data_IF_402035625365
#
_entry.id   IF_402035625365
#
_cell.length_a   1.000
_cell.length_b   1.000
_cell.length_c   1.000
_cell.angle_alpha   90.00
_cell.angle_beta   90.00
_cell.angle_gamma   90.00
#
_symmetry.space_group_name_H-M   'P 1'
#
loop_
_entity.id
_entity.type
_entity.pdbx_description
1 polymer ?
#
# COMPACT_ATOMS: atom_id res chain seq x y z
N UNK A 1 -40.75 -23.58 13.33
CA UNK A 1 -39.47 -23.31 14.22
C UNK A 1 -39.43 -22.82 12.82
N UNK A 2 -39.30 -21.25 12.89
CA UNK A 2 -38.74 -20.69 11.58
C UNK A 2 -37.66 -20.53 11.73
N UNK A 3 -36.68 -20.64 10.79
CA UNK A 3 -35.73 -20.29 10.47
C UNK A 3 -35.72 -18.93 10.43
N UNK A 4 -35.37 -17.86 11.12
CA UNK A 4 -34.91 -16.54 11.08
C UNK A 4 -33.57 -16.81 10.44
N UNK A 5 -33.53 -16.49 9.01
CA UNK A 5 -32.63 -16.01 8.22
C UNK A 5 -31.67 -14.63 8.66
N UNK A 6 -31.36 -14.22 9.56
CA UNK A 6 -30.19 -13.33 9.95
C UNK A 6 -29.55 -13.45 8.97
N UNK A 7 -29.64 -12.89 7.98
CA UNK A 7 -28.45 -12.57 7.21
C UNK A 7 -28.04 -10.95 7.15
N UNK A 8 -26.87 -11.36 8.41
CA UNK A 8 -26.85 -10.08 8.98
C UNK A 8 -25.98 -8.89 7.85
N UNK A 9 -26.46 -7.88 8.66
CA UNK A 9 -26.48 -6.91 7.45
C UNK A 9 -25.07 -6.63 7.33
N UNK A 10 -25.11 -6.03 5.99
CA UNK A 10 -23.34 -6.32 5.31
C UNK A 10 -23.47 -4.95 4.66
N UNK A 11 -22.18 -4.05 4.53
CA UNK A 11 -22.23 -2.71 4.16
C UNK A 11 -20.51 -3.18 3.08
N UNK A 12 -21.02 -2.29 1.83
CA UNK A 12 -19.85 -1.98 1.22
C UNK A 12 -18.65 -1.83 1.86
N UNK A 13 -17.47 -1.77 1.91
CA UNK A 13 -16.39 -1.17 2.29
C UNK A 13 -15.35 -0.99 1.16
N UNK A 14 -15.01 -1.86 0.54
CA UNK A 14 -14.40 -2.11 -0.54
C UNK A 14 -14.70 -2.00 -2.30
N UNK A 15 -15.09 -1.00 -3.11
CA UNK A 15 -15.08 -1.69 -4.58
C UNK A 15 -14.69 -2.33 -5.52
N UNK A 16 -15.28 -3.26 -6.33
CA UNK A 16 -14.48 -3.71 -6.75
C UNK A 16 -13.41 -3.19 -7.86
N UNK A 17 -13.85 -2.21 -8.29
CA UNK A 17 -12.48 -0.98 -8.94
C UNK A 17 -11.19 -0.88 -7.56
N UNK A 18 -11.69 -0.93 -6.42
CA UNK A 18 -10.97 0.02 -5.42
C UNK A 18 -10.05 -1.85 -4.96
N UNK A 19 -10.45 -2.35 -5.42
CA UNK A 19 -10.14 -3.89 -4.74
C UNK A 19 -9.07 -4.30 -5.95
N UNK A 20 -9.27 -4.18 -7.45
CA UNK A 20 -8.49 -4.50 -8.37
C UNK A 20 -7.45 -3.85 -8.25
N UNK A 21 -7.58 -2.17 -8.16
CA UNK A 21 -6.54 -1.50 -7.83
C UNK A 21 -5.32 -1.88 -6.97
N UNK A 22 -5.75 -2.30 -5.63
CA UNK A 22 -5.32 -2.62 -4.58
C UNK A 22 -4.79 -3.68 -4.77
N UNK A 23 -4.86 -5.26 -5.54
CA UNK A 23 -4.43 -6.55 -5.79
C UNK A 23 -3.41 -6.23 -6.62
N UNK A 24 -3.44 -5.60 -8.06
CA UNK A 24 -2.50 -4.62 -9.11
C UNK A 24 -1.05 -4.27 -8.41
N UNK A 25 -1.90 -3.32 -7.35
CA UNK A 25 -0.35 -2.43 -6.59
C UNK A 25 -0.10 -3.14 -5.89
N UNK A 26 -0.80 -4.54 -5.17
CA UNK A 26 0.01 -5.21 -4.07
C UNK A 26 1.52 -6.31 -5.18
N UNK A 27 0.61 -6.81 -6.01
CA UNK A 27 1.93 -7.87 -6.78
C UNK A 27 2.52 -6.92 -7.67
N UNK A 28 2.45 -5.67 -8.48
CA UNK A 28 3.55 -4.91 -9.05
C UNK A 28 4.71 -4.43 -7.83
N UNK A 29 3.96 -4.01 -6.78
CA UNK A 29 5.00 -3.73 -5.77
C UNK A 29 5.53 -4.92 -5.34
N UNK A 30 5.25 -5.86 -4.86
CA UNK A 30 5.86 -7.21 -4.28
C UNK A 30 7.35 -7.63 -5.59
N UNK A 31 6.53 -7.48 -7.07
CA UNK A 31 7.52 -8.02 -7.48
C UNK A 31 8.93 -6.55 -7.92
N UNK A 32 8.38 -5.51 -7.63
CA UNK A 32 9.71 -4.11 -7.82
C UNK A 32 10.04 -4.01 -6.25
N UNK A 33 9.79 -4.39 -5.16
CA UNK A 33 10.47 -4.49 -3.95
C UNK A 33 11.02 -6.30 -4.06
N UNK A 34 11.18 -6.95 -4.42
CA UNK A 34 11.94 -8.09 -4.93
C UNK A 34 13.28 -7.68 -5.23
N UNK A 35 12.46 -7.57 -6.82
CA UNK A 35 13.75 -7.03 -7.41
C UNK A 35 14.46 -6.20 -7.41
N UNK A 36 13.99 -4.81 -6.76
CA UNK A 36 14.98 -3.67 -6.32
C UNK A 36 15.19 -4.46 -4.62
N UNK A 37 15.01 -5.03 -3.65
CA UNK A 37 15.93 -5.98 -2.81
C UNK A 37 17.19 -6.33 -3.19
N UNK A 38 17.43 -7.36 -4.59
CA UNK A 38 18.67 -7.66 -4.95
C UNK A 38 19.45 -6.55 -5.56
N UNK A 39 19.05 -5.83 -6.30
CA UNK A 39 19.47 -4.65 -6.60
C UNK A 39 20.15 -4.04 -5.78
N UNK A 40 19.32 -3.38 -4.40
CA UNK A 40 20.29 -2.58 -3.34
C UNK A 40 20.90 -3.20 -2.71
N UNK A 41 20.77 -4.32 -1.99
CA UNK A 41 21.55 -5.08 -1.53
C UNK A 41 22.11 -6.53 -1.87
N UNK A 42 23.01 -6.45 -3.24
CA UNK A 42 23.15 -7.82 -3.87
C UNK A 42 23.88 -8.56 -3.15
N UNK A 43 24.53 -8.01 -2.01
CA UNK A 43 25.61 -8.56 -1.70
C UNK A 43 25.02 -10.16 -0.76
N UNK A 44 23.81 -9.28 -0.36
CA UNK A 44 22.79 -10.77 0.65
C UNK A 44 21.80 -11.16 -0.31
N UNK A 45 21.49 -10.54 -1.16
CA UNK A 45 20.13 -11.36 -2.25
C UNK A 45 21.16 -11.93 -3.91
N UNK A 46 22.45 -12.09 -3.60
CA UNK A 46 23.06 -12.91 -5.08
C UNK A 46 22.42 -13.99 -5.20
N UNK A 47 22.27 -14.71 -4.35
CA UNK A 47 21.84 -16.25 -4.62
C UNK A 47 20.59 -15.73 -5.36
N UNK A 48 19.73 -14.60 -5.38
CA UNK A 48 18.39 -15.00 -6.20
C UNK A 48 19.05 -14.05 -7.37
N UNK A 49 20.05 -12.90 -7.74
CA UNK A 49 20.43 -13.03 -9.16
C UNK A 49 21.24 -14.32 -9.47
N UNK A 50 21.96 -15.44 -8.85
CA UNK A 50 21.83 -17.03 -9.14
C UNK A 50 21.09 -17.62 -9.76
N UNK A 51 20.12 -17.85 -8.94
CA UNK A 51 18.71 -18.52 -9.12
C UNK A 51 18.33 -17.81 -10.47
N UNK A 52 17.42 -16.39 -10.80
CA UNK A 52 17.14 -16.27 -11.86
C UNK A 52 17.92 -16.45 -13.41
N UNK A 53 19.53 -16.14 -12.77
CA UNK A 53 20.08 -15.85 -13.87
C UNK A 53 20.58 -17.44 -14.56
N UNK A 54 20.82 -18.62 -14.23
CA UNK A 54 21.39 -19.54 -14.29
C UNK A 54 20.51 -19.79 -15.36
N UNK A 55 19.19 -20.12 -15.47
CA UNK A 55 19.06 -20.71 -16.83
C UNK A 55 19.32 -19.94 -17.75
N UNK A 56 19.92 -18.69 -18.05
CA UNK A 56 19.98 -17.99 -19.37
C UNK A 56 21.35 -17.94 -19.34
N UNK A 57 22.17 -18.27 -18.47
CA UNK A 57 23.90 -18.11 -18.53
C UNK A 57 24.38 -19.45 -19.24
N UNK A 58 23.34 -20.36 -19.15
CA UNK A 58 23.96 -22.03 -20.32
C UNK A 58 23.91 -21.22 -21.58
N UNK A 59 23.33 -19.95 -22.39
CA UNK A 59 22.93 -20.35 -23.07
C UNK A 59 23.65 -19.17 -23.89
N UNK A 60 23.80 -17.67 -23.12
CA UNK A 60 24.59 -16.67 -23.24
C UNK A 60 25.89 -16.58 -23.01
N UNK A 61 26.73 -17.69 -22.66
CA UNK A 61 28.00 -17.96 -22.20
C UNK A 61 28.49 -16.81 -20.60
N UNK A 62 27.47 -16.06 -20.10
CA UNK A 62 27.49 -15.00 -19.02
C UNK A 62 27.50 -15.58 -17.39
N UNK A 63 28.19 -14.99 -16.53
CA UNK A 63 28.44 -15.86 -15.15
C UNK A 63 26.84 -15.77 -14.65
N UNK A 64 26.47 -16.04 -14.52
CA UNK A 64 25.06 -16.60 -13.92
C UNK A 64 24.35 -15.31 -12.71
N UNK A 65 25.22 -14.85 -12.64
CA UNK A 65 25.22 -13.77 -11.14
C UNK A 65 24.76 -12.19 -11.81
N UNK A 66 26.35 -11.97 -12.68
CA UNK A 66 25.59 -10.84 -13.16
C UNK A 66 24.45 -11.15 -14.64
N UNK A 67 24.32 -12.36 -15.38
CA UNK A 67 23.15 -12.16 -16.21
C UNK A 67 21.81 -12.52 -15.35
N UNK A 68 21.87 -13.02 -13.84
CA UNK A 68 20.39 -12.69 -12.83
C UNK A 68 20.39 -10.90 -12.98
N UNK A 69 21.45 -10.62 -12.59
CA UNK A 69 21.61 -8.92 -12.25
C UNK A 69 20.77 -8.11 -13.12
N UNK A 70 21.17 -8.29 -14.66
CA UNK A 70 20.50 -7.99 -15.59
C UNK A 70 18.71 -8.06 -15.79
N UNK A 71 18.65 -9.56 -15.60
CA UNK A 71 17.32 -10.08 -15.61
C UNK A 71 16.67 -9.44 -14.76
N UNK A 72 16.58 -9.64 -13.38
CA UNK A 72 16.11 -8.45 -12.64
C UNK A 72 15.76 -7.18 -12.58
N UNK A 73 17.24 -6.52 -13.16
CA UNK A 73 16.98 -4.69 -13.80
C UNK A 73 15.75 -4.61 -14.99
N UNK A 74 16.09 -4.96 -15.90
CA UNK A 74 15.67 -5.59 -16.70
C UNK A 74 13.55 -5.82 -16.23
N UNK A 75 13.49 -6.76 -15.37
CA UNK A 75 12.25 -7.28 -14.87
C UNK A 75 11.63 -5.64 -13.82
N UNK A 76 12.77 -5.20 -13.07
CA UNK A 76 12.02 -3.95 -12.44
C UNK A 76 11.70 -2.89 -13.07
N UNK A 77 12.24 -2.59 -14.22
CA UNK A 77 12.45 -1.26 -15.34
C UNK A 77 10.64 -1.47 -15.70
N UNK A 78 10.57 -2.90 -16.21
CA UNK A 78 9.04 -3.28 -16.85
C UNK A 78 7.92 -2.83 -15.94
N UNK A 79 8.11 -3.39 -15.03
CA UNK A 79 7.24 -3.67 -13.79
C UNK A 79 7.03 -2.25 -12.69
N UNK A 80 8.03 -1.65 -13.24
CA UNK A 80 7.88 0.23 -12.85
C UNK A 80 7.00 0.56 -13.89
N UNK A 81 7.68 0.74 -15.09
CA UNK A 81 6.17 1.18 -16.10
C UNK A 81 5.08 0.76 -15.63
N UNK A 82 4.58 -0.40 -15.87
CA UNK A 82 3.18 -1.25 -15.31
C UNK A 82 2.52 -0.02 -14.26
N UNK A 83 3.12 -0.51 -13.21
CA UNK A 83 3.17 -0.03 -11.91
C UNK A 83 2.85 2.44 -12.12
N UNK A 84 3.44 2.22 -12.84
CA UNK A 84 3.37 3.64 -12.85
C UNK A 84 2.44 4.12 -13.74
N UNK A 85 1.63 3.42 -14.57
CA UNK A 85 0.60 3.45 -15.20
C UNK A 85 -0.67 3.23 -14.63
N UNK A 86 -0.87 2.33 -13.64
CA UNK A 86 -1.54 1.76 -13.17
C UNK A 86 -2.09 3.12 -11.76
N UNK A 87 -1.06 3.19 -10.99
CA UNK A 87 -0.91 4.65 -10.21
C UNK A 87 -1.34 5.99 -11.04
N UNK A 88 -0.78 6.49 -12.00
CA UNK A 88 -1.51 7.83 -12.91
C UNK A 88 -3.25 7.25 -13.17
N UNK A 89 -3.49 6.22 -13.25
CA UNK A 89 -5.27 5.76 -13.80
C UNK A 89 -5.81 5.48 -12.87
N UNK A 90 -5.33 5.23 -11.79
CA UNK A 90 -6.06 4.93 -10.85
C UNK A 90 -6.21 6.36 -9.51
N UNK A 91 -4.81 6.85 -9.54
CA UNK A 91 -5.03 8.36 -9.21
C UNK A 91 -5.84 9.37 -9.60
N UNK A 92 -5.55 9.44 -11.37
CA UNK A 92 -6.98 10.19 -11.81
C UNK A 92 -8.40 9.94 -11.56
N UNK A 93 -8.28 8.45 -11.69
CA UNK A 93 -9.76 7.72 -11.18
C UNK A 93 -9.92 8.43 -9.68
N UNK A 94 -9.27 8.75 -8.84
CA UNK A 94 -9.87 9.10 -7.71
C UNK A 94 -10.51 10.38 -7.36
N UNK A 95 -9.19 11.21 -8.16
CA UNK A 95 -9.04 12.74 -8.33
C UNK A 95 -10.56 13.46 -8.95
N UNK A 96 -10.69 12.45 -10.73
CA UNK A 96 -12.03 13.37 -11.17
C UNK A 96 -13.42 12.68 -10.03
N UNK A 97 -13.29 11.61 -9.78
CA UNK A 97 -14.54 11.16 -9.34
C UNK A 97 -14.76 11.47 -7.80
N UNK A 98 -13.85 12.75 -7.31
CA UNK A 98 -13.69 12.70 -6.18
C UNK A 98 -14.05 11.62 -4.60
N UNK A 99 -12.97 10.79 -4.94
CA UNK A 99 -13.36 9.42 -4.22
C UNK A 99 -12.35 9.59 -2.81
N UNK A 100 -11.29 10.64 -3.19
CA UNK A 100 -10.08 10.90 -2.24
C UNK A 100 -10.67 11.10 -0.69
N UNK A 101 -11.14 10.22 0.21
CA UNK A 101 -11.75 10.28 1.95
C UNK A 101 -10.90 10.06 2.62
N UNK A 102 -9.58 9.59 2.34
CA UNK A 102 -8.44 9.29 3.10
C UNK A 102 -8.46 10.55 4.76
N UNK A 103 -7.92 11.92 3.47
CA UNK A 103 -7.92 12.75 4.81
C UNK A 103 -9.17 13.13 5.26
N UNK A 104 -10.07 13.04 5.66
CA UNK A 104 -11.48 13.03 6.48
C UNK A 104 -10.94 13.08 7.92
N UNK A 105 -10.06 12.14 8.24
CA UNK A 105 -9.51 12.14 10.00
C UNK A 105 -8.51 13.16 10.39
N UNK A 106 -8.15 13.71 9.51
CA UNK A 106 -7.15 14.82 9.41
C UNK A 106 -7.79 16.06 9.72
N UNK A 107 -8.94 16.03 9.48
CA UNK A 107 -9.60 17.52 9.61
C UNK A 107 -9.93 18.51 11.05
N UNK A 108 -9.78 16.98 12.08
CA UNK A 108 -10.25 16.83 13.52
C UNK A 108 -9.12 17.74 13.90
N UNK A 109 -9.34 18.24 15.14
CA UNK A 109 -8.30 19.22 16.07
C UNK A 109 -7.36 18.08 15.75
N UNK A 110 -5.86 18.39 16.22
CA UNK A 110 -4.41 17.73 16.66
C UNK A 110 -4.90 16.72 18.07
N UNK A 111 -5.23 17.67 18.78
CA UNK A 111 -5.68 16.36 20.17
C UNK A 111 -6.14 15.46 20.30
N UNK A 112 -7.41 15.54 19.57
CA UNK A 112 -8.55 14.21 19.36
C UNK A 112 -6.98 13.79 18.10
N UNK A 113 -6.83 13.98 16.99
CA UNK A 113 -5.61 12.97 16.56
C UNK A 113 -4.81 12.39 17.29
N UNK A 114 -4.41 12.72 18.10
CA UNK A 114 -3.16 12.61 19.59
C UNK A 114 -3.93 11.16 20.39
N UNK A 115 -5.13 11.39 20.41
CA UNK A 115 -6.21 10.74 21.35
C UNK A 115 -6.46 9.49 21.12
N UNK A 116 -6.87 9.91 19.49
CA UNK A 116 -7.18 8.44 18.67
C UNK A 116 -6.05 7.39 18.13
N UNK A 117 -4.60 8.23 18.21
CA UNK A 117 -3.15 7.61 17.36
C UNK A 117 -3.07 6.73 18.47
N UNK A 118 -3.12 7.26 19.87
CA UNK A 118 -2.88 6.59 21.46
C UNK A 118 -3.97 5.41 21.67
N UNK A 119 -5.05 5.66 21.53
CA UNK A 119 -5.89 4.45 21.80
C UNK A 119 -5.65 3.38 20.49
N UNK A 120 -5.64 3.69 19.65
CA UNK A 120 -5.43 2.50 18.39
C UNK A 120 -3.70 1.92 18.56
N UNK A 121 -3.02 2.95 19.10
CA UNK A 121 -1.71 2.21 19.47
C UNK A 121 -2.11 1.19 20.94
N UNK A 122 -2.42 1.49 21.27
CA UNK A 122 -2.72 0.81 22.69
C UNK A 122 -3.85 -0.43 22.37
N UNK A 123 -4.84 -0.52 21.77
CA UNK A 123 -5.49 -1.28 20.95
C UNK A 123 -4.60 -2.35 20.23
N UNK A 124 -3.94 -2.15 19.37
CA UNK A 124 -2.98 -2.81 18.76
C UNK A 124 -1.75 -3.76 19.08
N UNK A 125 -1.24 -3.27 20.09
CA UNK A 125 -0.48 -3.57 20.93
C UNK A 125 -1.05 -4.33 22.18
N UNK A 126 -1.58 -4.14 22.85
CA UNK A 126 -2.16 -4.39 24.16
C UNK A 126 -3.50 -5.30 24.42
N UNK A 127 -4.45 -5.21 23.14
CA UNK A 127 -5.28 -5.26 23.28
C UNK A 127 -6.64 -4.64 24.10
N UNK A 128 -6.08 -3.52 24.32
CA UNK A 128 -6.73 -2.60 24.83
C UNK A 128 -8.31 -2.55 24.90
N UNK A 129 -9.54 -2.01 25.13
CA UNK A 129 -10.75 -1.48 24.07
C UNK A 129 -10.40 0.19 23.56
N UNK A 130 -10.94 0.33 22.77
CA UNK A 130 -10.83 1.52 21.92
C UNK A 130 -12.37 2.36 22.78
N UNK A 131 -11.66 3.58 23.61
CA UNK A 131 -12.73 4.49 24.03
C UNK A 131 -13.55 4.77 23.25
N UNK A 132 -15.13 4.92 23.68
CA UNK A 132 -16.27 5.20 22.75
C UNK A 132 -16.37 6.87 22.28
N UNK A 133 -15.81 7.89 23.23
CA UNK A 133 -15.56 8.86 22.28
C UNK A 133 -14.76 8.72 21.17
N UNK A 134 -13.97 8.05 21.32
CA UNK A 134 -12.92 7.59 19.82
C UNK A 134 -13.56 7.00 18.50
N UNK A 135 -14.75 5.87 19.17
CA UNK A 135 -15.33 5.21 18.36
C UNK A 135 -16.00 6.24 17.66
N UNK A 136 -17.14 7.02 18.40
CA UNK A 136 -18.08 7.53 17.49
C UNK A 136 -17.55 8.94 16.61
N UNK A 137 -16.44 9.37 17.26
CA UNK A 137 -15.54 9.92 15.69
C UNK A 137 -14.86 9.50 14.59
N UNK A 138 -14.94 8.11 14.80
CA UNK A 138 -13.58 7.63 13.91
C UNK A 138 -14.22 7.30 12.50
N UNK A 139 -13.35 8.03 11.54
CA UNK A 139 -13.56 7.77 10.32
C UNK A 139 -13.48 6.85 9.71
N UNK A 140 -13.82 6.12 8.33
CA UNK A 140 -13.30 5.13 7.76
C UNK A 140 -11.89 4.57 7.38
N UNK A 141 -11.42 5.75 7.05
CA UNK A 141 -9.98 5.77 7.60
C UNK A 141 -9.35 6.31 9.15
N UNK A 142 -8.65 5.81 9.90
CA UNK A 142 -8.45 6.56 11.17
C UNK A 142 -6.77 7.17 10.90
N UNK A 143 -6.67 7.58 12.05
CA UNK A 143 -5.60 8.73 11.69
C UNK A 143 -4.34 8.28 11.76
N UNK A 144 -4.19 7.11 11.77
CA UNK A 144 -2.55 6.80 11.59
C UNK A 144 -2.84 5.93 10.11
N UNK A 145 -3.97 5.74 9.80
CA UNK A 145 -3.69 4.85 8.18
C UNK A 145 -3.70 6.47 7.52
N UNK A 146 -4.27 7.48 7.88
CA UNK A 146 -3.45 8.91 7.00
C UNK A 146 -2.39 9.28 7.13
N UNK A 147 -1.06 9.35 8.29
CA UNK A 147 -0.23 9.15 8.46
C UNK A 147 0.83 8.60 7.45
N UNK A 148 0.50 6.85 7.80
CA UNK A 148 0.85 5.91 6.73
C UNK A 148 0.81 6.65 5.45
N UNK A 149 -0.51 6.88 5.04
CA UNK A 149 -0.50 7.76 3.32
C UNK A 149 0.42 8.63 3.42
N UNK A 150 1.04 9.69 3.99
CA UNK A 150 1.74 10.15 3.55
C UNK A 150 3.22 10.16 3.82
N UNK A 151 3.86 8.52 3.83
CA UNK A 151 5.14 8.15 3.91
C UNK A 151 4.88 7.78 1.89
N UNK A 152 3.37 6.59 1.85
CA UNK A 152 3.10 6.62 0.54
C UNK A 152 3.52 7.66 -0.55
N UNK A 153 2.76 8.98 -0.16
CA UNK A 153 2.75 10.28 -0.69
C UNK A 153 4.12 10.68 -1.08
N UNK A 154 5.05 10.90 -0.13
CA UNK A 154 6.51 10.99 -0.33
C UNK A 154 7.37 10.09 -1.22
N UNK A 155 7.05 8.60 -1.17
CA UNK A 155 7.60 7.27 -1.54
C UNK A 155 7.11 7.57 -3.13
N UNK A 156 6.08 7.59 -3.35
CA UNK A 156 6.31 7.43 -4.51
C UNK A 156 6.71 8.54 -5.56
N UNK A 157 6.50 9.73 -5.42
CA UNK A 157 7.20 10.72 -6.15
C UNK A 157 8.79 10.29 -6.11
N UNK A 158 9.63 10.26 -4.60
CA UNK A 158 10.50 9.41 -4.87
C UNK A 158 10.99 8.52 -6.00
N UNK A 159 10.62 7.45 -5.69
CA UNK A 159 10.86 6.21 -6.35
C UNK A 159 10.26 6.37 -8.05
N UNK A 160 9.24 7.24 -8.19
CA UNK A 160 8.82 7.15 -9.66
C UNK A 160 9.75 8.23 -10.81
N UNK A 161 9.61 9.54 -9.92
CA UNK A 161 10.79 10.65 -10.84
C UNK A 161 11.77 10.31 -10.76
N UNK A 162 12.79 9.58 -9.58
CA UNK A 162 13.87 9.08 -9.77
C UNK A 162 14.52 8.19 -10.64
N UNK A 163 13.70 7.09 -10.47
CA UNK A 163 13.17 5.84 -11.33
C UNK A 163 13.47 5.95 -12.48
N UNK A 164 12.53 7.12 -13.06
CA UNK A 164 12.47 7.30 -14.61
C UNK A 164 13.76 8.25 -15.38
N UNK A 165 14.00 9.12 -14.06
CA UNK A 165 15.04 9.75 -14.57
C UNK A 165 16.44 8.80 -14.84
N UNK A 166 16.42 7.79 -14.31
CA UNK A 166 17.76 7.01 -13.79
C UNK A 166 17.29 6.39 -15.29
N UNK A 167 16.27 5.31 -15.26
CA UNK A 167 16.66 5.07 -16.90
C UNK A 167 16.71 5.96 -18.07
N UNK A 168 16.25 6.94 -18.43
CA UNK A 168 16.54 8.09 -19.02
C UNK A 168 18.00 8.52 -19.28
N UNK A 169 18.81 8.40 -18.15
CA UNK A 169 20.04 9.10 -17.75
C UNK A 169 21.01 9.58 -18.47
N UNK A 170 20.69 9.29 -19.67
CA UNK A 170 22.22 8.57 -20.73
C UNK A 170 21.34 9.59 -21.67
N UNK A 171 20.18 9.17 -22.35
CA UNK A 171 19.44 9.81 -23.23
C UNK A 171 19.34 11.50 -22.84
N UNK A 172 19.05 12.20 -21.47
CA UNK A 172 19.13 13.40 -20.65
C UNK A 172 19.81 13.97 -20.30
N UNK A 173 21.20 13.53 -20.57
CA UNK A 173 23.10 13.99 -20.57
C UNK A 173 23.23 14.01 -18.88
N UNK A 174 22.76 13.40 -17.97
CA UNK A 174 22.85 13.60 -16.64
C UNK A 174 23.84 13.23 -16.53
N UNK A 175 24.54 14.03 -15.16
CA UNK A 175 26.39 14.26 -15.04
C UNK A 175 26.28 12.60 -14.06
N UNK A 176 27.18 12.35 -13.64
CA UNK A 176 27.23 11.44 -12.61
C UNK A 176 27.21 11.95 -11.26
N UNK A 177 27.36 13.03 -10.75
CA UNK A 177 26.92 13.26 -9.47
C UNK A 177 24.90 13.66 -9.34
N UNK A 178 24.35 14.07 -10.65
CA UNK A 178 22.97 13.94 -10.63
C UNK A 178 22.50 12.52 -10.50
N UNK A 179 23.42 11.59 -11.24
CA UNK A 179 22.99 10.23 -11.12
C UNK A 179 22.93 9.28 -9.82
N UNK A 180 23.86 10.05 -9.23
CA UNK A 180 24.17 9.53 -7.46
C UNK A 180 22.96 9.74 -6.61
N UNK A 181 22.76 11.30 -7.07
CA UNK A 181 21.68 11.76 -6.25
C UNK A 181 20.48 11.41 -6.40
N UNK A 182 20.09 10.95 -7.60
CA UNK A 182 18.76 10.36 -8.19
C UNK A 182 18.86 8.55 -7.45
N UNK A 183 19.71 8.20 -7.34
CA UNK A 183 19.84 6.51 -6.72
C UNK A 183 19.54 6.93 -5.13
N UNK A 184 19.93 7.79 -4.70
CA UNK A 184 19.80 8.07 -3.28
C UNK A 184 18.48 8.62 -2.96
N UNK A 185 18.03 9.22 -3.85
CA UNK A 185 16.26 9.65 -3.76
C UNK A 185 15.68 8.37 -3.88
N UNK A 186 15.83 7.39 -4.65
CA UNK A 186 15.30 6.07 -5.50
C UNK A 186 15.41 5.70 -3.97
N UNK A 187 16.66 5.13 -3.24
CA UNK A 187 16.79 4.31 -2.08
C UNK A 187 15.94 4.52 -0.80
N UNK A 188 15.86 5.96 -0.39
CA UNK A 188 15.44 6.48 0.22
C UNK A 188 13.47 6.60 0.23
N UNK A 189 13.45 6.40 -0.81
CA UNK A 189 11.82 6.17 -1.49
C UNK A 189 11.70 4.95 -0.88
N UNK A 190 12.53 3.99 -1.45
CA UNK A 190 12.07 2.54 -1.12
C UNK A 190 12.02 1.93 0.13
N UNK A 191 13.22 2.62 0.75
CA UNK A 191 12.90 2.15 2.33
C UNK A 191 11.87 3.14 3.10
N UNK A 192 11.38 4.34 2.56
CA UNK A 192 9.76 4.46 2.86
C UNK A 192 8.74 3.56 2.77
N UNK A 193 8.74 3.39 1.95
CA UNK A 193 7.83 2.25 0.91
C UNK A 193 7.47 1.35 1.88
N UNK A 194 9.09 0.44 2.23
CA UNK A 194 9.08 -0.63 3.15
C UNK A 194 8.89 -0.46 4.19
N UNK A 195 8.74 0.61 5.31
CA UNK A 195 8.37 0.72 6.11
C UNK A 195 6.67 0.76 6.40
N UNK A 196 6.64 1.40 4.87
CA UNK A 196 4.83 1.75 4.87
C UNK A 196 4.43 0.23 4.68
N UNK A 197 4.99 -0.54 3.74
CA UNK A 197 4.51 -1.84 3.82
C UNK A 197 4.55 -2.20 5.10
N UNK A 198 5.34 -2.29 5.98
CA UNK A 198 5.67 -3.46 6.92
C UNK A 198 4.13 -2.75 8.40
N UNK A 199 4.34 -1.37 8.34
CA UNK A 199 3.23 -0.96 9.52
C UNK A 199 1.54 -1.14 8.89
N UNK A 200 1.52 -1.11 7.13
CA UNK A 200 0.31 -1.53 6.63
C UNK A 200 0.25 -2.94 6.68
N UNK A 201 1.29 -3.84 6.80
CA UNK A 201 0.76 -5.26 6.92
C UNK A 201 -0.21 -5.48 8.76
N UNK A 202 1.15 -4.78 9.58
CA UNK A 202 0.87 -5.55 10.94
C UNK A 202 -0.37 -4.71 11.66
N UNK A 203 -1.20 -3.26 10.94
CA UNK A 203 -2.14 -2.86 10.97
C UNK A 203 -3.59 -4.12 10.17
N UNK A 204 -3.31 -4.65 8.81
CA UNK A 204 -4.32 -5.46 8.85
C UNK A 204 -4.25 -6.49 8.77
N UNK A 205 -3.41 -7.05 9.30
CA UNK A 205 -3.32 -8.63 9.47
C UNK A 205 -4.01 -8.60 11.52
N UNK A 206 -4.05 -7.48 11.72
CA UNK A 206 -4.50 -7.51 13.18
C UNK A 206 -6.27 -8.01 13.42
N UNK A 207 -6.09 -9.02 14.42
CA UNK A 207 -7.50 -9.72 14.69
C UNK A 207 -8.70 -8.61 14.65
N UNK A 208 -9.17 -7.66 14.81
CA UNK A 208 -9.93 -6.83 14.83
C UNK A 208 -10.02 -6.20 13.34
N UNK A 209 -9.30 -6.16 12.38
CA UNK A 209 -9.41 -6.03 10.87
C UNK A 209 -9.69 -7.00 10.32
N UNK A 210 -9.61 -8.08 10.52
CA UNK A 210 -10.24 -9.26 9.90
C UNK A 210 -11.35 -8.81 8.92
N UNK A 211 -12.63 -8.47 9.62
CA UNK A 211 -13.69 -8.40 8.20
C UNK A 211 -12.79 -7.02 7.45
N UNK A 212 -12.17 -6.09 7.37
CA UNK A 212 -11.47 -5.64 6.23
C UNK A 212 -10.53 -6.10 5.25
N UNK A 213 -9.71 -6.76 5.89
CA UNK A 213 -9.08 -8.23 5.77
C UNK A 213 -10.15 -8.67 4.36
N UNK A 214 -11.25 -9.87 4.70
CA UNK A 214 -11.99 -10.23 4.13
C UNK A 214 -12.48 -9.87 3.36
N UNK A 215 -13.26 -8.24 3.28
CA UNK A 215 -13.62 -7.16 2.60
C UNK A 215 -12.51 -7.22 0.89
N UNK A 216 -11.31 -7.04 1.39
CA UNK A 216 -10.72 -6.42 0.58
C UNK A 216 -10.16 -7.94 -0.31
N UNK A 217 -9.92 -9.11 0.02
CA UNK A 217 -9.72 -10.49 -0.76
C UNK A 217 -10.87 -10.95 -1.37
N UNK A 218 -12.21 -10.51 -0.79
CA UNK A 218 -13.40 -11.28 -0.53
C UNK A 218 -14.40 -10.78 -1.72
N UNK A 219 -15.72 -10.14 -0.70
CA UNK A 219 -16.72 -9.56 -1.75
C UNK A 219 -16.52 -8.19 -1.69
N UNK A 220 -15.44 -7.34 -0.86
CA UNK A 220 -15.86 -5.94 -0.71
C UNK A 220 -16.59 -5.63 0.47
N UNK A 221 -18.15 -6.46 0.84
CA UNK A 221 -18.73 -6.47 1.97
C UNK A 221 -17.65 -6.48 3.75
N UNK A 222 -18.37 -6.16 4.91
CA UNK A 222 -18.26 -6.61 5.64
C UNK A 222 -19.50 -6.15 6.88
N UNK A 223 -19.67 -6.95 7.80
CA UNK A 223 -20.63 -7.02 8.71
C UNK A 223 -21.30 -5.73 9.27
N UNK A 224 -22.37 -4.91 9.78
CA UNK A 224 -22.71 -3.79 9.62
C UNK A 224 -22.50 -3.45 11.59
N UNK A 225 -22.38 -4.49 12.06
CA UNK A 225 -22.20 -4.20 13.56
C UNK A 225 -20.72 -4.07 13.99
N UNK A 226 -19.82 -4.99 13.11
CA UNK A 226 -18.72 -4.55 13.32
C UNK A 226 -18.27 -3.21 12.87
N UNK A 227 -19.12 -2.44 11.57
CA UNK A 227 -18.52 -1.34 11.41
C UNK A 227 -19.10 -0.42 12.13
N UNK A 228 -20.03 -0.75 12.94
CA UNK A 228 -20.40 0.75 13.39
C UNK A 228 -19.42 0.77 14.73
N UNK A 229 -19.17 -0.41 15.61
CA UNK A 229 -18.22 -0.72 16.29
C UNK A 229 -16.61 -0.17 16.04
N UNK A 230 -16.47 0.24 14.76
CA UNK A 230 -15.17 0.69 14.55
C UNK A 230 -15.14 2.25 13.71
N UNK A 231 -16.63 2.20 12.74
CA UNK A 231 -16.25 3.49 12.35
C UNK A 231 -17.41 4.34 12.74
N UNK A 232 -17.44 4.39 13.74
CA UNK A 232 -19.37 5.52 14.07
C UNK A 232 -19.46 6.25 13.40
N UNK A 233 -18.30 7.31 13.16
CA UNK A 233 -18.42 8.44 12.13
C UNK A 233 -18.92 8.44 10.55
N UNK A 234 -18.35 7.32 10.67
CA UNK A 234 -18.55 7.12 9.39
C UNK A 234 -20.20 6.39 8.18
N UNK A 235 -20.05 5.61 9.10
CA UNK A 235 -21.65 4.58 9.05
C UNK A 235 -22.67 6.02 9.52
N UNK A 236 -22.88 6.51 10.12
CA UNK A 236 -23.76 7.61 10.84
C UNK A 236 -24.04 8.25 9.40
N UNK A 237 -22.97 8.70 8.56
CA UNK A 237 -22.75 9.99 7.56
C UNK A 237 -23.66 8.77 5.98
N UNK A 238 -22.98 7.67 6.16
CA UNK A 238 -23.15 6.93 5.10
C UNK A 238 -23.17 5.42 4.80
N UNK A 239 -23.43 4.97 6.08
CA UNK A 239 -24.02 3.76 6.38
C UNK A 239 -25.48 3.25 5.99
N UNK A 240 -26.43 4.17 6.09
CA UNK A 240 -28.15 4.00 5.75
C UNK A 240 -28.61 4.30 4.48
N UNK A 241 -27.19 3.91 3.28
CA UNK A 241 -27.60 4.53 1.97
C UNK A 241 -27.79 3.43 1.08
N UNK A 242 -28.07 1.72 1.73
CA UNK A 242 -27.36 0.62 0.88
C UNK A 242 -28.73 -0.25 0.98
N UNK A 243 -29.63 0.08 0.82
CA UNK A 243 -31.13 -0.62 1.21
C UNK A 243 -32.19 0.19 0.18
N UNK A 244 -31.70 0.53 -1.03
CA UNK A 244 -33.11 0.32 -2.03
C UNK A 244 -32.50 -0.43 -3.02
#
# INVERSE_FOLDING_TARGET
MDKINTQSESIEIASLGYRIAHHLNLAFFTILAITGSALFASNIFQWMDYAVGYPFAVITGTDPISMGAEVLRAMHRIFAFFWGVLLIVYGLYLVVFKKIRMFDAIRRPLREQIEEAKALARHYLFGDPIPQPVIERAERHNVMVVYMTFLLLISFPLLSISGVLLVYRFSLGLSQSTTQMLLMLHDIGFILALIFVFLHLFASLHPTNRPLLMAMFGDGKAPIEWAEKYFGAYIRRYGRRGSK
#
